data_IF_378227158278
#
_entry.id   IF_378227158278
#
_cell.length_a   1.000
_cell.length_b   1.000
_cell.length_c   1.000
_cell.angle_alpha   90.00
_cell.angle_beta   90.00
_cell.angle_gamma   90.00
#
_symmetry.space_group_name_H-M   'P 1'
#
loop_
_entity.id
_entity.type
_entity.pdbx_description
1 polymer ?
#
# COMPACT_ATOMS: atom_id res chain seq x y z
N UNK A 1 -0.29 -9.26 13.30
CA UNK A 1 0.00 -8.01 13.01
C UNK A 1 -1.76 -7.59 13.60
N UNK A 2 -2.22 -6.53 13.72
CA UNK A 2 -3.34 -6.15 14.66
C UNK A 2 -3.51 -4.49 14.02
N UNK A 3 -4.26 -3.80 14.18
CA UNK A 3 -4.81 -2.59 14.25
C UNK A 3 -5.66 -2.81 15.51
N UNK A 4 -5.07 -0.92 16.51
CA UNK A 4 -6.34 -0.83 16.77
C UNK A 4 -7.46 0.06 15.90
N UNK A 5 -8.58 -0.60 16.30
CA UNK A 5 -9.61 -0.23 15.32
C UNK A 5 -10.52 0.70 15.94
N UNK A 6 -11.19 2.26 15.50
CA UNK A 6 -11.02 2.72 13.90
C UNK A 6 -9.59 3.03 14.11
N UNK A 7 -8.64 2.98 13.19
CA UNK A 7 -7.78 3.62 12.75
C UNK A 7 -7.41 4.71 11.78
N UNK A 8 -7.15 5.57 11.90
CA UNK A 8 -7.09 6.66 10.69
C UNK A 8 -5.63 7.17 9.96
N UNK A 9 -5.96 7.78 9.42
CA UNK A 9 -4.52 8.53 8.17
C UNK A 9 -5.07 9.21 7.59
N UNK A 10 -4.09 10.12 6.53
CA UNK A 10 -4.41 11.25 5.64
C UNK A 10 -2.69 11.48 5.30
N UNK A 11 -3.32 12.57 4.37
CA UNK A 11 -1.96 12.99 3.45
C UNK A 11 -1.33 14.02 4.55
N UNK A 12 0.15 14.68 4.02
CA UNK A 12 0.55 14.89 5.15
C UNK A 12 -0.04 16.43 5.18
N UNK A 13 -0.04 17.33 4.45
CA UNK A 13 -1.22 17.77 5.07
C UNK A 13 -2.54 18.33 5.00
N UNK A 14 -2.90 17.12 5.58
CA UNK A 14 -4.20 16.72 6.76
C UNK A 14 -5.92 17.07 5.45
N UNK A 15 -5.08 17.81 4.52
CA UNK A 15 -6.33 17.96 3.38
C UNK A 15 -7.59 16.48 3.62
N UNK A 16 -6.90 15.46 3.50
CA UNK A 16 -7.42 14.25 3.18
C UNK A 16 -7.06 13.57 4.43
N UNK A 17 -8.36 12.70 4.81
CA UNK A 17 -8.32 12.22 6.24
C UNK A 17 -9.30 10.83 5.68
N UNK A 18 -8.92 9.37 6.09
CA UNK A 18 -9.67 8.22 5.75
C UNK A 18 -9.76 7.60 7.23
N UNK A 19 -10.43 6.57 7.44
CA UNK A 19 -10.76 5.96 8.35
C UNK A 19 -10.79 4.34 7.98
N UNK A 20 -10.27 3.33 8.78
CA UNK A 20 -10.09 1.95 8.80
C UNK A 20 -11.12 1.35 9.51
N UNK A 21 -12.21 0.89 9.20
CA UNK A 21 -12.65 0.33 10.26
C UNK A 21 -13.16 -1.21 10.30
N UNK A 22 -12.12 -2.28 9.90
CA UNK A 22 -11.84 -3.47 9.39
C UNK A 22 -10.30 -3.82 9.69
N UNK A 23 -10.43 -5.18 9.91
CA UNK A 23 -8.96 -5.56 10.07
C UNK A 23 -8.34 -5.86 8.34
N UNK A 24 -6.87 -5.61 8.28
CA UNK A 24 -5.96 -5.52 7.10
C UNK A 24 -6.62 -7.08 6.91
N UNK A 25 -5.86 -7.27 5.55
CA UNK A 25 -5.86 -8.31 4.53
C UNK A 25 -4.31 -8.66 4.68
N UNK A 26 -3.68 -8.22 4.42
CA UNK A 26 -2.22 -8.26 4.84
C UNK A 26 -1.73 -7.24 4.56
N UNK A 27 -0.30 -7.13 4.85
CA UNK A 27 1.34 -6.04 4.39
C UNK A 27 1.88 -6.74 3.92
N UNK A 28 2.67 -6.04 2.67
CA UNK A 28 3.73 -6.37 2.19
C UNK A 28 4.64 -5.06 1.35
N UNK A 29 6.34 -5.72 1.84
CA UNK A 29 6.98 -5.03 0.89
C UNK A 29 6.99 -4.77 -0.73
N UNK A 30 6.75 -4.09 -1.48
CA UNK A 30 7.35 -4.56 -2.45
C UNK A 30 8.78 -3.67 -3.09
N UNK A 31 9.75 -4.72 -3.74
CA UNK A 31 10.95 -4.16 -4.14
C UNK A 31 11.00 -3.46 -6.02
N UNK A 32 9.94 -3.77 -6.63
CA UNK A 32 9.77 -3.28 -7.57
C UNK A 32 10.09 -1.60 -8.24
N UNK A 33 10.22 -1.66 -9.68
CA UNK A 33 10.78 -0.06 -9.91
C UNK A 33 9.44 1.18 -9.60
N UNK A 34 8.75 0.72 -9.87
CA UNK A 34 7.40 1.35 -9.55
C UNK A 34 7.07 1.79 -8.28
N UNK A 35 7.44 0.63 -7.58
CA UNK A 35 6.56 0.59 -5.65
C UNK A 35 8.35 1.90 -5.39
N UNK A 36 9.26 1.53 -5.75
CA UNK A 36 10.65 2.09 -5.31
C UNK A 36 10.26 3.85 -5.78
N UNK A 37 9.63 3.84 -6.89
CA UNK A 37 9.40 5.50 -7.45
C UNK A 37 8.26 6.08 -7.08
N UNK A 38 7.09 5.78 -6.60
CA UNK A 38 6.01 5.83 -6.11
C UNK A 38 6.36 6.24 -4.54
N UNK A 39 7.12 5.10 -3.52
CA UNK A 39 7.09 5.75 -2.43
C UNK A 39 8.47 6.62 -2.39
N UNK A 40 9.58 7.20 -3.08
CA UNK A 40 10.71 8.03 -2.94
C UNK A 40 11.64 7.38 -2.35
N UNK A 41 11.48 6.06 -1.64
CA UNK A 41 12.21 5.00 -1.39
C UNK A 41 13.01 3.95 -2.52
N UNK A 42 13.55 2.93 -1.20
CA UNK A 42 14.21 1.68 -1.92
C UNK A 42 12.74 0.54 -2.09
N UNK A 43 11.76 0.44 -1.55
CA UNK A 43 10.90 -0.28 -1.47
C UNK A 43 9.67 0.51 -1.40
N UNK A 44 8.02 -0.18 -2.05
CA UNK A 44 7.04 0.47 -1.31
C UNK A 44 6.28 -0.29 -0.27
N UNK A 45 5.24 -0.41 0.44
CA UNK A 45 4.94 -0.60 0.96
C UNK A 45 2.79 -0.69 0.65
N UNK A 46 2.41 -1.96 1.18
CA UNK A 46 0.56 -2.09 0.97
C UNK A 46 0.32 -2.81 1.53
N UNK A 47 -0.65 -1.79 2.63
CA UNK A 47 -1.57 -2.53 3.54
C UNK A 47 -3.23 -2.66 2.76
N UNK A 48 -3.25 -4.11 2.17
CA UNK A 48 -4.44 -4.52 1.57
C UNK A 48 -5.68 -4.45 2.67
N UNK A 49 -6.66 -3.78 1.93
CA UNK A 49 -7.76 -3.67 3.12
C UNK A 49 -8.72 -4.04 1.66
N UNK A 50 -10.02 -4.33 2.79
CA UNK A 50 -11.04 -4.83 2.39
C UNK A 50 -11.72 -3.37 1.95
N UNK A 51 -12.51 -2.48 0.35
CA UNK A 51 -12.77 -1.66 0.01
C UNK A 51 -13.42 -1.20 0.95
N UNK A 52 -14.74 -2.15 1.38
CA UNK A 52 -15.85 -1.55 2.08
C UNK A 52 -14.99 -1.22 3.47
N UNK A 53 -14.60 -1.37 4.16
CA UNK A 53 -13.55 -0.89 5.44
C UNK A 53 -12.70 0.07 5.65
N UNK A 54 -12.84 0.48 4.20
CA UNK A 54 -12.02 2.28 4.49
C UNK A 54 -13.22 3.38 3.71
N UNK A 55 -12.98 4.24 4.92
CA UNK A 55 -13.88 5.43 4.65
C UNK A 55 -13.55 6.67 4.16
N UNK A 56 -13.44 7.58 3.31
CA UNK A 56 -12.86 8.58 3.00
C UNK A 56 -13.50 9.47 3.83
N UNK A 57 -12.87 10.58 4.94
CA UNK A 57 -13.68 11.29 5.95
C UNK A 57 -13.80 12.53 5.71
N UNK A 58 -12.49 13.47 4.85
CA UNK A 58 -12.33 14.53 4.50
C UNK A 58 -11.38 14.79 3.28
N UNK A 59 -11.50 15.62 2.41
CA UNK A 59 -11.30 15.88 1.25
C UNK A 59 -11.46 14.97 0.10
N UNK A 60 -10.91 15.40 -1.51
CA UNK A 60 -11.33 15.16 -2.58
C UNK A 60 -9.44 14.21 -3.10
N UNK A 61 -9.59 13.09 -3.33
CA UNK A 61 -8.35 12.61 -3.62
C UNK A 61 -7.78 12.75 -5.27
N UNK A 62 -7.03 12.95 -6.24
CA UNK A 62 -6.83 12.97 -7.24
C UNK A 62 -6.27 11.55 -7.62
N UNK A 63 -6.63 11.20 -8.90
CA UNK A 63 -6.15 10.04 -9.61
C UNK A 63 -5.47 10.11 -10.75
N UNK A 64 -4.84 8.84 -10.52
CA UNK A 64 -3.82 9.20 -11.94
C UNK A 64 -3.39 6.91 -12.14
N UNK A 65 -4.08 7.18 -13.36
CA UNK A 65 -4.50 5.39 -13.33
C UNK A 65 -3.52 4.77 -14.38
N UNK A 66 -2.19 4.20 -13.67
CA UNK A 66 -0.84 3.25 -13.76
C UNK A 66 -1.28 2.34 -14.62
N UNK A 67 -0.55 2.59 -15.97
CA UNK A 67 -0.90 1.02 -17.01
C UNK A 67 -0.64 -0.21 -16.38
N UNK A 68 -1.41 -1.22 -17.18
CA UNK A 68 -0.32 -2.29 -16.58
C UNK A 68 0.74 -3.05 -17.32
N UNK A 69 1.49 -2.84 -16.85
CA UNK A 69 2.86 -3.56 -17.82
C UNK A 69 2.73 -5.38 -17.44
N UNK A 70 2.76 -5.60 -18.80
CA UNK A 70 2.70 -7.80 -18.29
C UNK A 70 1.48 -8.13 -18.22
N UNK A 71 0.29 -7.55 -18.85
CA UNK A 71 -1.02 -8.04 -19.11
C UNK A 71 -1.37 -8.31 -17.94
N UNK A 72 -0.95 -7.30 -17.04
CA UNK A 72 -1.62 -7.36 -15.47
C UNK A 72 -3.40 -6.13 -15.59
N UNK A 73 -3.55 -5.85 -14.23
CA UNK A 73 -4.56 -4.89 -13.84
C UNK A 73 -4.06 -3.30 -14.11
N UNK A 74 -4.82 -2.57 -14.49
CA UNK A 74 -4.35 -1.15 -14.18
C UNK A 74 -4.73 -0.82 -12.59
N UNK A 75 -3.66 0.22 -12.55
CA UNK A 75 -3.76 0.79 -11.07
C UNK A 75 -4.16 2.03 -11.11
N UNK A 76 -5.36 2.13 -10.25
CA UNK A 76 -5.96 3.91 -10.07
C UNK A 76 -5.03 4.09 -8.71
N UNK A 77 -4.29 4.77 -9.16
CA UNK A 77 -3.75 5.76 -8.01
C UNK A 77 -3.76 7.16 -7.46
N UNK A 78 -4.34 6.91 -6.08
CA UNK A 78 -4.86 8.12 -5.69
C UNK A 78 -3.78 8.90 -4.69
N UNK A 79 -3.71 10.31 -4.70
CA UNK A 79 -2.82 11.28 -3.85
C UNK A 79 -3.29 12.11 -3.71
N UNK A 80 -2.65 13.00 -3.01
CA UNK A 80 -3.12 14.56 -2.45
C UNK A 80 -3.04 15.55 -3.88
N UNK A 81 -4.30 15.86 -3.93
CA UNK A 81 -3.76 16.86 -5.21
C UNK A 81 -2.96 18.39 -4.42
N UNK A 82 -3.00 18.59 -3.73
CA UNK A 82 -2.12 19.81 -2.57
C UNK A 82 -0.59 19.25 -2.23
N UNK A 83 -0.65 18.23 -1.72
CA UNK A 83 1.03 17.66 -1.22
C UNK A 83 1.66 17.25 -1.46
N UNK A 84 0.44 16.15 -2.68
CA UNK A 84 1.30 14.54 -3.59
C UNK A 84 1.68 13.55 -2.78
N UNK A 85 0.98 13.47 -1.74
CA UNK A 85 1.24 12.09 -0.68
C UNK A 85 -0.22 11.20 -1.78
N UNK A 86 0.56 9.92 -1.50
CA UNK A 86 0.07 8.60 -2.48
C UNK A 86 -0.35 8.14 -1.39
N UNK A 87 -1.58 7.79 -1.55
CA UNK A 87 -2.58 7.54 -0.49
C UNK A 87 -3.00 5.57 -0.21
N UNK A 88 -3.25 5.68 -1.42
CA UNK A 88 -3.71 4.07 -1.81
C UNK A 88 -4.03 3.93 -3.27
N UNK A 89 -4.06 2.29 -4.06
CA UNK A 89 -4.18 2.48 -4.87
C UNK A 89 -5.08 1.21 -5.19
N UNK A 90 -6.08 1.40 -6.46
CA UNK A 90 -6.92 -0.15 -6.30
C UNK A 90 -6.72 -0.67 -7.58
N UNK A 91 -7.44 -1.98 -7.78
CA UNK A 91 -6.88 -2.65 -9.35
C UNK A 91 -8.50 -3.00 -9.40
N UNK A 92 -9.60 -2.87 -8.68
CA UNK A 92 -10.66 -3.52 -8.81
C UNK A 92 -10.54 -4.80 -7.86
N UNK A 93 -11.74 -5.50 -8.15
CA UNK A 93 -11.87 -7.13 -7.13
C UNK A 93 -12.05 -6.69 -5.72
N UNK A 94 -12.57 -5.17 -5.09
CA UNK A 94 -13.29 -5.23 -4.07
C UNK A 94 -11.99 -4.98 -2.94
N UNK A 95 -10.94 -4.72 -3.00
CA UNK A 95 -10.04 -4.54 -2.43
C UNK A 95 -8.86 -2.93 -2.43
N UNK A 96 -8.35 -2.67 -1.84
CA UNK A 96 -7.54 -1.29 -1.82
C UNK A 96 -6.23 -1.93 -1.53
N UNK A 97 -5.28 -1.02 -1.25
CA UNK A 97 -3.82 -0.66 -1.10
C UNK A 97 -3.75 0.50 -0.30
N UNK A 98 -3.72 0.28 0.84
CA UNK A 98 -3.23 1.86 1.76
C UNK A 98 -1.92 2.31 1.79
N UNK A 99 -1.07 3.11 2.04
CA UNK A 99 0.41 3.39 1.92
C UNK A 99 0.38 2.98 3.66
N UNK A 100 1.47 2.09 4.18
CA UNK A 100 0.90 2.05 5.30
C UNK A 100 1.61 3.56 6.29
N UNK A 101 2.49 4.25 6.04
CA UNK A 101 2.98 5.50 6.35
C UNK A 101 1.96 6.42 6.03
N UNK A 102 0.90 6.27 5.76
CA UNK A 102 -0.12 7.56 5.69
C UNK A 102 -0.93 7.37 7.37
N UNK A 103 -0.76 5.93 7.62
CA UNK A 103 -1.61 5.82 9.00
C UNK A 103 -1.21 7.10 10.14
N UNK A 104 -2.07 7.30 10.96
CA UNK A 104 -1.44 8.26 11.95
C UNK A 104 -0.31 6.98 13.14
N UNK A 105 -0.92 6.10 13.07
CA UNK A 105 0.01 5.48 14.44
C UNK A 105 0.30 3.87 13.58
N UNK A 106 1.48 3.76 13.22
CA UNK A 106 1.60 2.22 11.95
C UNK A 106 2.67 1.46 12.63
N UNK A 107 2.70 1.70 13.76
CA UNK A 107 3.77 1.38 15.16
C UNK A 107 3.81 -0.39 15.13
N UNK A 108 2.48 -0.88 14.84
CA UNK A 108 1.73 -2.24 15.02
C UNK A 108 1.92 -2.91 13.47
N UNK A 109 2.37 -2.42 12.96
CA UNK A 109 2.61 -3.01 11.55
C UNK A 109 4.08 -3.53 11.34
N UNK A 110 3.61 -4.93 11.00
CA UNK A 110 4.44 -5.51 10.33
C UNK A 110 4.74 -6.41 9.14
N UNK A 111 5.43 -6.16 7.88
CA UNK A 111 5.46 -6.66 6.77
C UNK A 111 5.83 -8.38 7.41
N UNK A 112 4.68 -9.21 6.72
CA UNK A 112 4.93 -10.34 6.59
C UNK A 112 5.56 -11.30 5.12
N UNK A 113 5.41 -10.56 3.91
CA UNK A 113 5.08 -10.68 2.41
C UNK A 113 6.20 -9.56 1.90
N UNK A 114 7.24 -9.81 1.01
CA UNK A 114 8.02 -9.40 -0.09
C UNK A 114 8.01 -9.61 -1.07
N UNK A 115 7.68 -8.79 -2.31
CA UNK A 115 7.62 -9.15 -3.56
C UNK A 115 8.62 -8.69 -4.35
N UNK A 116 9.15 -9.10 -5.51
CA UNK A 116 10.02 -8.33 -6.47
C UNK A 116 11.45 -8.25 -5.73
N UNK A 117 12.08 -9.39 -4.83
CA UNK A 117 13.09 -9.21 -4.64
C UNK A 117 14.55 -9.33 -5.30
N UNK A 118 14.10 -9.70 -6.92
CA UNK A 118 14.81 -9.00 -8.14
C UNK A 118 15.74 -7.75 -8.11
N UNK A 119 14.79 -7.17 -7.39
CA UNK A 119 14.87 -5.71 -7.37
C UNK A 119 15.60 -4.97 -5.84
N UNK A 120 15.41 -6.14 -4.92
CA UNK A 120 15.69 -5.58 -3.93
C UNK A 120 17.65 -4.79 -3.66
N UNK A 121 17.49 -3.90 -2.84
CA UNK A 121 18.99 -3.38 -2.90
C UNK A 121 19.38 -4.34 -1.82
N UNK A 122 21.27 -4.50 -1.85
CA UNK A 122 21.73 -5.58 -1.54
C UNK A 122 22.02 -5.45 -0.14
N UNK A 123 21.97 -3.75 0.55
CA UNK A 123 21.83 -3.44 1.78
C UNK A 123 20.84 -3.50 2.75
N UNK A 124 20.13 -4.05 2.40
CA UNK A 124 18.51 -3.83 3.33
C UNK A 124 18.06 -5.41 3.17
N UNK A 125 17.83 -5.43 4.39
CA UNK A 125 17.43 -6.90 5.51
C UNK A 125 15.81 -6.31 6.50
N UNK A 126 15.12 -7.15 5.70
CA UNK A 126 13.70 -7.00 6.99
C UNK A 126 13.78 -8.18 7.24
N UNK A 127 13.36 -7.99 8.80
CA UNK A 127 13.50 -9.23 9.57
C UNK A 127 11.54 -9.34 9.82
N UNK A 128 11.50 -10.71 10.40
CA UNK A 128 9.71 -11.53 10.09
C UNK A 128 9.36 -11.55 8.86
N UNK A 129 9.79 -11.37 8.14
CA UNK A 129 9.66 -11.88 6.32
C UNK A 129 9.20 -13.45 7.13
N UNK A 130 7.95 -14.01 6.59
CA UNK A 130 7.55 -15.19 6.07
C UNK A 130 7.72 -15.77 4.55
N UNK A 131 7.61 -15.27 3.96
CA UNK A 131 7.39 -15.20 2.50
C UNK A 131 7.81 -14.22 1.27
N UNK A 132 8.86 -14.63 0.92
CA UNK A 132 9.52 -13.96 -0.42
C UNK A 132 9.42 -14.29 -1.70
N UNK A 133 8.86 -13.27 -2.46
CA UNK A 133 9.18 -13.85 -4.00
C UNK A 133 9.90 -13.04 -4.90
N UNK A 134 10.35 -13.64 -6.06
CA UNK A 134 12.02 -13.30 -6.45
C UNK A 134 11.18 -12.34 -7.83
N UNK A 135 9.72 -12.23 -8.06
CA UNK A 135 9.17 -11.64 -8.75
C UNK A 135 7.66 -11.26 -8.21
N UNK A 136 6.62 -11.23 -9.22
CA UNK A 136 5.12 -10.97 -8.59
C UNK A 136 4.54 -11.58 -7.77
N UNK A 137 4.51 -11.64 -6.82
CA UNK A 137 3.46 -12.80 -6.32
C UNK A 137 2.46 -14.11 -6.97
N UNK A 138 2.16 -14.62 -6.57
CA UNK A 138 1.03 -15.17 -7.64
C UNK A 138 -0.22 -14.76 -6.97
N UNK A 139 -1.57 -15.09 -7.82
CA UNK A 139 -3.09 -14.95 -7.31
C UNK A 139 -3.08 -15.46 -5.41
N UNK A 140 -2.11 -16.32 -4.97
CA UNK A 140 -2.93 -17.16 -3.41
C UNK A 140 -1.92 -16.39 -2.82
N UNK A 141 -0.90 -15.49 -3.08
CA UNK A 141 -0.17 -14.33 -2.30
C UNK A 141 -1.04 -13.07 -1.44
N UNK A 142 -1.76 -12.72 -2.42
CA UNK A 142 -2.82 -11.73 -3.05
C UNK A 142 -3.51 -11.81 -1.61
N UNK A 143 -3.84 -13.23 -1.29
CA UNK A 143 -5.25 -12.94 -0.11
C UNK A 143 -6.71 -12.60 -0.89
#
# INVERSE_FOLDING_TARGET
>A
MSLALPSEGGCQCGEIRYRLTGEPVWLAVCHCNDCKMQSGGVFGMSLRMREADVKLISGEPKCWTRPSENGGRAKNCYFCGTCGIRLWHTGGLGFLSIKPGTLDDSSLLAPRYEGWTKRKVPWLTIDGLEVSHYTQPGTAARG
#
